data_IF_130815343595
#
_entry.id   IF_130815343595
#
_cell.length_a   1.000
_cell.length_b   1.000
_cell.length_c   1.000
_cell.angle_alpha   90.00
_cell.angle_beta   90.00
_cell.angle_gamma   90.00
#
_symmetry.space_group_name_H-M   'P 1'
#
loop_
_entity.id
_entity.type
_entity.pdbx_description
1 polymer ?
#
# COMPACT_ATOMS: atom_id res chain seq x y z
N UNK A 1 -6.02 17.83 15.26
CA UNK A 1 -5.35 17.44 16.39
C UNK A 1 -3.73 16.54 15.92
N UNK A 2 -2.95 17.01 16.57
CA UNK A 2 -1.71 16.69 16.15
C UNK A 2 -1.10 15.37 17.01
N UNK A 3 0.13 14.41 17.06
CA UNK A 3 0.25 13.79 18.09
C UNK A 3 0.75 14.59 19.53
N UNK A 4 1.33 15.99 19.41
CA UNK A 4 1.86 16.56 20.00
C UNK A 4 0.61 16.92 21.59
N UNK A 5 -0.71 17.31 20.79
CA UNK A 5 -2.20 17.52 21.29
C UNK A 5 -2.32 15.98 22.21
N UNK A 6 -1.93 14.79 21.98
CA UNK A 6 -2.35 13.18 22.60
C UNK A 6 -1.18 13.50 23.04
N UNK A 7 -0.10 13.78 23.56
CA UNK A 7 1.06 13.68 24.46
C UNK A 7 0.76 14.63 25.90
N UNK A 8 -0.05 15.91 25.18
CA UNK A 8 0.01 17.14 26.70
C UNK A 8 -1.76 16.29 27.04
N UNK A 9 -2.60 15.74 26.42
CA UNK A 9 -3.37 14.97 27.42
C UNK A 9 -3.39 13.81 28.21
N UNK A 10 -2.37 13.24 27.42
CA UNK A 10 -1.45 11.45 27.94
C UNK A 10 -0.71 12.11 29.46
N UNK A 11 0.31 12.80 29.18
CA UNK A 11 1.10 13.76 30.26
C UNK A 11 -0.10 14.07 31.59
N UNK A 12 -1.28 15.01 30.87
CA UNK A 12 -2.16 15.48 32.05
C UNK A 12 -2.62 14.43 32.90
N UNK A 13 -3.47 13.31 32.33
CA UNK A 13 -3.79 12.39 32.89
C UNK A 13 -2.98 11.33 33.56
N UNK A 14 -1.59 11.66 33.00
CA UNK A 14 -0.58 10.82 33.73
C UNK A 14 -0.71 11.35 35.26
N UNK A 15 -0.09 12.51 35.09
CA UNK A 15 -0.49 13.39 36.25
C UNK A 15 -1.70 13.28 37.58
N UNK A 16 -2.83 12.65 36.74
CA UNK A 16 -3.86 12.89 37.38
C UNK A 16 -3.52 11.54 38.34
N UNK A 17 -3.90 10.56 37.45
CA UNK A 17 -3.56 9.05 37.99
C UNK A 17 -2.28 8.96 38.72
N UNK A 18 -1.01 9.69 38.83
CA UNK A 18 -0.08 9.73 39.81
C UNK A 18 -0.93 9.73 40.91
N UNK A 19 -1.62 10.98 41.29
CA UNK A 19 -1.87 11.93 42.55
C UNK A 19 -3.27 10.67 43.17
N UNK A 20 -3.86 10.65 41.99
CA UNK A 20 -4.55 9.33 42.65
C UNK A 20 -4.34 7.89 43.25
N UNK A 21 -2.90 8.27 42.96
CA UNK A 21 -2.23 6.53 43.89
C UNK A 21 -1.81 5.35 42.78
N UNK A 22 -2.12 5.57 41.09
CA UNK A 22 -2.21 4.69 40.22
C UNK A 22 -0.77 4.81 39.72
N UNK A 23 0.49 4.61 40.33
CA UNK A 23 1.72 4.77 40.19
C UNK A 23 2.10 4.31 38.89
N UNK A 24 1.94 2.92 38.52
CA UNK A 24 2.42 2.50 37.38
C UNK A 24 1.80 2.57 36.41
N UNK A 25 0.02 2.92 36.18
CA UNK A 25 -0.19 3.51 35.47
C UNK A 25 0.10 4.72 34.43
N UNK A 26 0.74 5.80 35.47
CA UNK A 26 1.10 6.81 35.47
C UNK A 26 2.29 6.60 34.59
N UNK A 27 3.20 5.97 35.02
CA UNK A 27 5.02 5.72 34.67
C UNK A 27 4.72 5.06 33.21
N UNK A 28 3.75 4.39 32.85
CA UNK A 28 3.46 3.69 31.48
C UNK A 28 3.01 4.69 30.70
N UNK A 29 2.14 6.14 30.86
CA UNK A 29 1.58 6.76 30.33
C UNK A 29 2.60 7.44 29.86
N UNK A 30 4.02 8.22 30.68
CA UNK A 30 4.94 8.36 30.18
C UNK A 30 5.79 7.95 30.06
N UNK A 31 6.01 6.81 29.67
CA UNK A 31 6.58 5.96 28.57
C UNK A 31 6.19 6.19 27.73
N UNK A 32 5.03 5.56 27.14
CA UNK A 32 4.30 6.14 25.79
C UNK A 32 4.55 7.57 25.33
N UNK A 33 4.29 8.66 26.00
CA UNK A 33 4.67 9.56 25.20
C UNK A 33 6.10 10.25 25.22
N UNK A 34 7.03 9.63 26.28
CA UNK A 34 8.24 9.50 25.83
C UNK A 34 8.52 8.61 24.00
N UNK A 35 7.73 7.23 23.80
CA UNK A 35 7.87 6.92 22.76
C UNK A 35 7.07 7.39 21.36
N UNK A 36 6.24 8.56 21.45
CA UNK A 36 5.41 9.50 20.77
C UNK A 36 6.29 10.60 20.49
N UNK A 37 7.30 11.17 21.24
CA UNK A 37 8.67 12.15 20.73
C UNK A 37 8.64 11.94 19.42
N UNK A 38 9.12 11.16 18.71
CA UNK A 38 9.48 11.65 17.31
C UNK A 38 8.37 11.54 16.28
N UNK A 39 7.32 11.78 16.59
CA UNK A 39 6.32 12.06 16.24
C UNK A 39 5.19 12.96 16.37
N UNK A 40 5.87 13.77 16.82
CA UNK A 40 5.06 15.12 17.88
C UNK A 40 4.31 16.22 16.30
N UNK A 41 4.73 16.23 15.61
CA UNK A 41 4.34 17.34 14.56
C UNK A 41 3.39 16.68 13.45
N UNK A 42 2.85 14.51 13.77
CA UNK A 42 2.33 14.27 12.92
C UNK A 42 1.22 14.44 13.12
N UNK A 43 0.12 14.46 11.67
CA UNK A 43 -1.63 14.43 12.48
C UNK A 43 -1.74 12.97 12.68
N UNK A 44 -2.84 13.36 13.83
CA UNK A 44 -3.41 11.80 14.13
C UNK A 44 -3.56 10.51 13.50
N UNK A 45 -4.24 10.89 12.33
CA UNK A 45 -4.91 10.41 11.28
C UNK A 45 -3.38 9.75 10.80
N UNK A 46 -2.23 10.73 10.22
CA UNK A 46 -1.66 10.06 9.79
C UNK A 46 -0.36 8.94 10.57
N UNK A 47 -0.62 9.04 11.74
CA UNK A 47 -0.07 8.43 13.16
C UNK A 47 -0.62 7.09 12.84
N UNK A 48 -1.85 7.14 12.80
CA UNK A 48 -2.89 5.28 13.50
C UNK A 48 -2.13 5.06 11.65
N UNK A 49 -2.71 5.81 10.56
CA UNK A 49 -2.09 4.84 9.30
C UNK A 49 -0.74 4.19 9.81
N UNK A 50 0.15 4.85 10.05
CA UNK A 50 1.61 4.20 10.30
C UNK A 50 1.46 3.61 11.18
N UNK A 51 0.83 3.32 12.69
CA UNK A 51 0.47 2.53 13.43
C UNK A 51 -0.01 0.80 12.74
N UNK A 52 -0.66 0.66 12.04
CA UNK A 52 -1.71 -0.22 11.03
C UNK A 52 -0.39 -0.53 10.03
N UNK A 53 0.01 0.22 9.28
CA UNK A 53 1.59 -0.56 8.56
C UNK A 53 2.67 -0.87 9.43
N UNK A 54 2.76 -0.49 10.73
CA UNK A 54 4.09 -0.87 11.58
C UNK A 54 3.63 -2.25 12.34
N UNK A 55 2.64 -2.35 12.03
CA UNK A 55 1.89 -4.10 12.93
C UNK A 55 1.85 -4.70 11.65
N UNK A 56 1.70 -4.18 10.29
CA UNK A 56 1.48 -4.88 9.38
C UNK A 56 3.24 -5.67 8.81
N UNK A 57 4.20 -4.62 9.20
CA UNK A 57 5.66 -4.81 9.16
C UNK A 57 6.33 -5.95 10.02
N UNK A 58 5.22 -5.55 11.25
CA UNK A 58 6.01 -6.46 12.66
C UNK A 58 5.09 -7.99 12.41
N UNK A 59 4.42 -8.23 12.02
CA UNK A 59 3.79 -9.32 11.85
C UNK A 59 3.95 -10.02 10.76
N UNK A 60 3.96 -9.25 9.07
CA UNK A 60 4.77 -9.80 7.83
C UNK A 60 6.00 -9.55 7.18
N UNK A 61 6.58 -8.77 7.95
CA UNK A 61 7.91 -8.66 7.64
C UNK A 61 8.16 -7.57 5.71
N UNK A 62 6.67 -7.18 5.64
CA UNK A 62 6.58 -6.46 4.46
C UNK A 62 6.52 -4.75 4.81
N UNK A 63 6.90 -3.84 4.45
CA UNK A 63 6.91 -2.60 4.25
C UNK A 63 6.23 -1.76 3.59
N UNK A 64 4.91 -1.55 4.26
CA UNK A 64 4.33 -0.67 2.61
C UNK A 64 4.24 0.34 2.48
N UNK A 65 5.22 0.58 1.69
CA UNK A 65 5.31 2.34 1.29
C UNK A 65 4.07 2.95 0.40
N UNK A 66 3.06 3.09 1.21
CA UNK A 66 1.29 3.71 0.90
C UNK A 66 1.93 5.29 1.26
N UNK A 67 1.86 6.40 -0.05
CA UNK A 67 1.69 7.32 0.88
C UNK A 67 0.55 7.56 1.13
N UNK A 68 0.28 8.28 2.23
CA UNK A 68 -1.03 8.57 2.99
C UNK A 68 -1.65 9.94 2.28
N UNK A 69 -2.77 9.59 1.74
CA UNK A 69 -3.73 10.38 0.60
C UNK A 69 -3.92 11.23 2.13
N UNK A 70 -3.64 12.84 1.72
CA UNK A 70 -3.96 13.85 1.98
C UNK A 70 -4.64 15.07 1.44
N UNK A 71 -5.92 14.73 1.54
CA UNK A 71 -7.44 15.21 1.44
C UNK A 71 -6.89 17.14 0.32
N UNK A 72 -7.41 16.83 -0.21
CA UNK A 72 -7.38 17.94 -1.71
C UNK A 72 -8.43 19.34 -1.35
N UNK A 73 -7.89 20.33 -1.03
CA UNK A 73 -8.34 21.59 -0.46
C UNK A 73 -8.34 22.36 -1.58
N UNK A 74 -9.87 22.69 -2.24
CA UNK A 74 -9.72 23.92 -3.10
C UNK A 74 -9.19 25.67 -3.45
N UNK A 75 -8.45 26.12 -3.86
CA UNK A 75 -8.49 27.41 -4.62
C UNK A 75 -7.29 27.69 -5.01
N UNK A 76 -6.99 28.55 -6.45
CA UNK A 76 -6.39 28.56 -6.86
C UNK A 76 -5.38 29.82 -6.18
N UNK A 77 -3.77 29.16 -6.85
CA UNK A 77 -2.90 30.47 -7.03
C UNK A 77 -1.50 29.81 -8.16
N UNK A 78 -1.20 30.70 -8.85
CA UNK A 78 -0.09 30.32 -9.60
C UNK A 78 1.37 29.73 -8.96
N UNK A 79 1.70 28.78 -9.77
CA UNK A 79 3.23 28.40 -10.17
C UNK A 79 4.21 28.67 -9.34
N UNK A 80 4.78 27.30 -8.65
CA UNK A 80 6.31 26.66 -8.51
C UNK A 80 6.50 25.35 -9.36
N UNK A 81 6.93 25.17 -10.14
CA UNK A 81 7.39 23.83 -10.29
C UNK A 81 8.44 23.09 -9.49
N UNK A 82 7.89 22.39 -8.31
CA UNK A 82 8.18 21.84 -7.65
C UNK A 82 8.68 19.77 -8.24
N UNK A 83 9.59 19.58 -8.36
CA UNK A 83 10.05 18.27 -8.94
C UNK A 83 8.40 17.15 -8.41
N UNK A 84 8.05 16.27 -9.51
CA UNK A 84 6.80 15.69 -9.20
C UNK A 84 7.87 14.40 -8.89
N UNK A 85 6.95 13.85 -7.71
CA UNK A 85 7.44 12.62 -7.55
C UNK A 85 6.87 11.08 -8.22
N UNK A 86 7.93 10.22 -8.29
CA UNK A 86 7.58 10.02 -9.80
C UNK A 86 6.29 8.94 -9.47
N UNK A 87 5.17 8.73 -10.74
CA UNK A 87 3.95 8.12 -11.12
C UNK A 87 4.17 6.83 -10.11
N UNK A 88 3.15 6.62 -9.69
CA UNK A 88 3.05 4.69 -9.24
C UNK A 88 4.44 3.92 -10.44
N UNK A 89 5.17 3.02 -10.07
CA UNK A 89 6.13 2.72 -10.49
C UNK A 89 5.69 2.07 -11.72
N UNK A 90 5.28 2.30 -13.31
CA UNK A 90 4.16 1.01 -13.75
C UNK A 90 5.25 0.14 -14.42
N UNK A 91 6.34 0.17 -14.78
CA UNK A 91 7.74 -0.11 -14.66
C UNK A 91 7.56 -1.62 -13.29
N UNK A 92 7.83 -1.13 -12.32
CA UNK A 92 7.77 -2.08 -10.73
C UNK A 92 6.45 -3.46 -10.87
N UNK A 93 5.41 -2.64 -11.17
CA UNK A 93 4.00 -3.58 -11.45
C UNK A 93 4.11 -4.42 -12.20
N UNK A 94 4.55 -3.53 -13.46
CA UNK A 94 5.12 -4.61 -14.60
C UNK A 94 5.92 -5.87 -14.69
N UNK A 95 6.87 -5.50 -13.87
CA UNK A 95 8.39 -6.30 -13.58
C UNK A 95 7.53 -7.70 -12.88
N UNK A 96 6.62 -6.69 -11.50
CA UNK A 96 6.13 -7.92 -10.65
C UNK A 96 5.22 -9.12 -11.60
N UNK A 97 4.56 -8.39 -12.52
CA UNK A 97 3.37 -9.07 -12.92
C UNK A 97 3.93 -9.93 -13.83
N UNK A 98 5.53 -9.70 -14.62
CA UNK A 98 6.27 -10.59 -15.29
C UNK A 98 6.46 -11.37 -14.23
N UNK A 99 7.28 -11.20 -13.43
CA UNK A 99 7.72 -12.54 -12.72
C UNK A 99 6.89 -13.20 -12.09
N UNK A 100 5.89 -12.80 -12.11
CA UNK A 100 4.28 -14.24 -11.51
C UNK A 100 3.97 -14.58 -12.61
N UNK A 101 3.94 -14.47 -13.90
CA UNK A 101 3.80 -14.65 -15.00
C UNK A 101 4.85 -16.16 -15.57
N UNK A 102 6.35 -15.78 -15.45
CA UNK A 102 7.37 -16.16 -15.44
C UNK A 102 7.64 -17.78 -14.57
N UNK A 103 6.84 -17.40 -13.11
CA UNK A 103 7.07 -18.28 -11.72
C UNK A 103 5.57 -18.67 -11.99
N UNK A 104 4.61 -19.25 -13.39
CA UNK A 104 3.68 -19.73 -12.97
C UNK A 104 3.84 -21.23 -12.95
N UNK A 105 4.42 -21.28 -12.33
CA UNK A 105 5.02 -23.21 -11.98
C UNK A 105 5.11 -23.22 -10.84
N UNK A 106 5.07 -22.02 -9.63
CA UNK A 106 4.90 -21.71 -8.21
C UNK A 106 3.83 -22.16 -7.50
N UNK A 107 3.55 -23.24 -7.14
CA UNK A 107 1.93 -23.83 -6.47
C UNK A 107 1.88 -22.66 -5.79
N UNK A 108 2.90 -21.48 -5.11
CA UNK A 108 2.14 -20.73 -4.47
C UNK A 108 1.08 -19.97 -4.93
N UNK A 109 1.19 -19.50 -6.03
CA UNK A 109 0.26 -18.66 -6.89
C UNK A 109 -1.17 -18.79 -6.61
N UNK A 110 -1.76 -18.17 -5.80
CA UNK A 110 -3.24 -18.55 -5.09
C UNK A 110 -4.09 -17.48 -5.93
N UNK A 111 -4.87 -17.66 -5.99
CA UNK A 111 -5.91 -17.03 -6.52
C UNK A 111 -6.25 -15.67 -6.18
N UNK A 112 -6.12 -15.88 -4.59
CA UNK A 112 -6.36 -14.74 -3.93
C UNK A 112 -4.98 -13.43 -4.35
N UNK A 113 -3.94 -13.87 -4.23
CA UNK A 113 -2.69 -13.06 -5.16
C UNK A 113 -2.85 -12.64 -6.54
N UNK A 114 -3.40 -13.52 -7.15
CA UNK A 114 -4.37 -12.90 -8.78
C UNK A 114 -4.84 -11.85 -8.91
N UNK A 115 -5.95 -11.67 -7.65
CA UNK A 115 -7.22 -10.79 -7.63
C UNK A 115 -6.47 -10.00 -6.86
N UNK A 116 -5.56 -9.84 -5.90
CA UNK A 116 -4.98 -8.73 -5.23
C UNK A 116 -4.15 -7.96 -6.32
N UNK A 117 -3.67 -7.89 -7.47
CA UNK A 117 -2.81 -7.92 -7.91
C UNK A 117 -3.89 -7.56 -9.30
N UNK A 118 -4.90 -7.94 -9.80
CA UNK A 118 -5.78 -6.87 -10.53
C UNK A 118 -6.56 -6.09 -9.62
N UNK A 119 -6.53 -6.08 -8.86
CA UNK A 119 -7.16 -4.67 -8.05
C UNK A 119 -6.47 -3.69 -8.16
N UNK A 120 -4.80 -3.96 -7.94
CA UNK A 120 -3.60 -2.56 -8.33
C UNK A 120 -3.48 -2.44 -9.58
N UNK A 121 -4.64 -2.93 -10.37
CA UNK A 121 -4.22 -2.60 -12.01
C UNK A 121 -5.40 -1.51 -11.69
N UNK A 122 -6.92 -1.89 -11.46
CA UNK A 122 -7.68 -0.88 -11.27
C UNK A 122 -7.59 0.91 -11.23
N UNK A 123 -6.61 1.55 -10.70
CA UNK A 123 -6.62 2.55 -10.63
C UNK A 123 -5.79 3.28 -11.59
N UNK A 124 -4.62 2.03 -12.84
CA UNK A 124 -4.11 2.62 -13.91
C UNK A 124 -4.75 3.79 -15.31
N UNK A 125 -3.73 3.70 -15.45
CA UNK A 125 -4.18 4.44 -16.91
C UNK A 125 -4.47 3.34 -17.97
N UNK A 126 -4.91 3.86 -19.11
CA UNK A 126 -5.55 2.59 -20.05
C UNK A 126 -3.57 2.47 -20.73
N UNK A 127 -3.56 3.06 -20.87
CA UNK A 127 -1.73 2.96 -21.77
C UNK A 127 -1.00 2.26 -20.78
N UNK A 128 -1.03 2.59 -19.73
CA UNK A 128 -0.23 1.48 -18.70
C UNK A 128 -0.76 0.46 -18.37
N UNK A 129 -2.08 0.15 -18.82
CA UNK A 129 -2.45 -1.65 -18.80
C UNK A 129 -2.08 -1.88 -19.90
N UNK A 130 -2.12 -1.47 -20.98
CA UNK A 130 -1.33 -1.92 -22.45
C UNK A 130 0.45 -1.84 -22.29
N UNK A 131 0.93 -1.22 -21.56
CA UNK A 131 2.02 -1.36 -21.47
C UNK A 131 2.42 -2.80 -21.00
N UNK A 132 2.32 -3.05 -19.79
CA UNK A 132 1.70 -4.22 -19.25
C UNK A 132 1.76 -5.46 -19.73
N UNK A 133 0.23 -4.93 -20.82
CA UNK A 133 0.06 -6.37 -21.47
C UNK A 133 0.66 -6.53 -22.76
N UNK A 134 1.55 -5.72 -23.24
CA UNK A 134 2.53 -6.10 -24.05
C UNK A 134 3.71 -6.60 -23.73
N UNK A 135 4.28 -6.01 -22.19
CA UNK A 135 5.35 -7.17 -21.72
C UNK A 135 5.18 -8.74 -21.03
N UNK A 136 3.72 -8.86 -21.33
CA UNK A 136 2.82 -10.03 -21.18
C UNK A 136 3.14 -10.84 -22.67
N UNK A 137 3.27 -10.30 -23.51
CA UNK A 137 3.20 -10.92 -24.81
C UNK A 137 1.79 -10.73 -25.58
N UNK A 138 0.97 -10.08 -25.14
CA UNK A 138 -0.56 -9.70 -25.67
C UNK A 138 -0.21 -8.66 -26.51
N UNK A 139 -0.89 -8.85 -27.67
CA UNK A 139 -0.66 -7.99 -28.67
C UNK A 139 -2.36 -7.69 -28.96
N UNK A 140 -2.71 -6.41 -29.67
CA UNK A 140 -3.54 -5.76 -30.05
C UNK A 140 -4.43 -4.94 -29.05
N UNK A 141 -4.02 -5.32 -27.77
CA UNK A 141 -4.89 -4.18 -26.67
C UNK A 141 -5.46 -2.98 -26.47
N UNK A 142 -4.43 -2.49 -27.30
CA UNK A 142 -4.47 -0.97 -27.75
C UNK A 142 -6.03 -0.35 -27.99
N UNK A 143 -6.96 -1.22 -28.85
CA UNK A 143 -7.97 -0.96 -29.17
C UNK A 143 -8.88 -1.29 -27.91
N UNK A 144 -9.00 -2.01 -27.13
CA UNK A 144 -10.24 -1.94 -26.22
C UNK A 144 -10.09 -1.53 -24.95
N UNK A 145 -11.15 -1.50 -24.41
CA UNK A 145 -11.43 -0.62 -23.21
C UNK A 145 -10.69 -1.33 -22.21
N UNK A 146 -10.34 -0.03 -21.09
CA UNK A 146 -9.57 -0.28 -19.96
C UNK A 146 -10.04 -1.69 -19.11
N UNK A 147 -11.28 -2.02 -18.90
CA UNK A 147 -11.85 -3.24 -18.55
C UNK A 147 -11.30 -4.55 -19.02
N UNK A 148 -11.50 -4.45 -20.77
CA UNK A 148 -11.66 -5.57 -21.62
C UNK A 148 -9.45 -5.77 -21.83
N UNK A 149 -8.99 -4.83 -20.97
CA UNK A 149 -7.62 -5.39 -21.06
C UNK A 149 -7.22 -5.66 -19.58
N UNK A 150 -7.81 -5.34 -18.41
CA UNK A 150 -7.67 -5.66 -17.35
C UNK A 150 -8.04 -7.44 -17.14
N UNK A 151 -9.13 -7.73 -17.68
CA UNK A 151 -9.50 -9.04 -17.93
C UNK A 151 -8.89 -9.76 -18.19
N UNK A 152 -8.49 -9.32 -19.79
CA UNK A 152 -7.19 -10.16 -20.32
C UNK A 152 -6.17 -10.37 -19.63
N UNK A 153 -5.67 -9.45 -19.41
CA UNK A 153 -4.39 -10.05 -18.13
C UNK A 153 -4.68 -10.76 -17.13
N UNK A 154 -6.00 -10.94 -16.63
CA UNK A 154 -6.49 -11.79 -15.66
C UNK A 154 -6.11 -13.11 -16.62
N UNK A 155 -7.21 -13.11 -17.09
CA UNK A 155 -6.95 -14.20 -17.66
C UNK A 155 -5.89 -14.95 -18.13
N UNK A 156 -5.18 -14.58 -18.86
CA UNK A 156 -3.45 -15.02 -18.86
C UNK A 156 -2.97 -15.43 -17.76
N UNK A 157 -3.22 -14.68 -16.69
CA UNK A 157 -2.58 -14.95 -15.52
C UNK A 157 -3.30 -16.52 -14.76
N UNK A 158 -4.14 -17.22 -15.15
CA UNK A 158 -5.21 -17.85 -14.96
C UNK A 158 -4.77 -19.14 -16.52
N UNK A 159 -4.77 -18.65 -17.14
CA UNK A 159 -4.24 -19.50 -17.98
C UNK A 159 -2.98 -20.10 -18.40
N UNK A 160 -2.08 -19.44 -17.89
CA UNK A 160 -0.46 -19.78 -17.67
C UNK A 160 -0.37 -20.58 -16.32
N UNK A 161 -1.07 -20.56 -15.66
CA UNK A 161 -1.36 -21.82 -14.01
C UNK A 161 -2.02 -22.98 -14.71
N UNK A 162 -2.73 -22.85 -15.36
CA UNK A 162 -3.38 -24.12 -16.02
C UNK A 162 -2.60 -25.16 -17.26
N UNK A 163 -2.40 -24.28 -17.74
CA UNK A 163 -1.38 -24.72 -19.14
C UNK A 163 -0.50 -26.16 -17.93
N UNK A 164 0.38 -24.70 -16.97
CA UNK A 164 1.44 -25.82 -16.16
C UNK A 164 1.12 -26.91 -15.33
N UNK A 165 0.22 -26.64 -14.89
CA UNK A 165 -0.86 -27.82 -13.82
C UNK A 165 -1.16 -29.05 -14.49
N UNK A 166 -1.28 -29.06 -16.05
CA UNK A 166 -1.81 -29.76 -17.19
C UNK A 166 -0.52 -30.53 -17.68
N UNK A 167 0.76 -29.52 -17.79
CA UNK A 167 1.92 -30.31 -18.51
C UNK A 167 3.07 -31.02 -17.26
N UNK A 168 2.65 -30.91 -16.03
CA UNK A 168 3.39 -31.74 -14.39
C UNK A 168 2.08 -32.56 -14.17
N UNK A 169 1.29 -33.31 -15.10
CA UNK A 169 0.24 -34.24 -14.97
C UNK A 169 1.09 -35.37 -16.04
N UNK A 170 1.49 -35.07 -16.97
CA UNK A 170 1.98 -36.41 -18.25
C UNK A 170 3.33 -36.99 -18.04
#
# INVERSE_FOLDING_TARGET
MKVSDLQQHLGDLARLLESSGAKTVALDLSAICTGLAPFRDQPLKGFADFLTRAEGYYARGEVPLTPTSGTRSTRGAAKTTIPNPPPPDVEALAAEIQRLYESAADPTLTREKIETTTARMTPLKKDDLVHISERLGMVGMKTKTKDKIQEAIRERLIASRGIILRSGLI
#
